data_IF_768358925615
#
_entry.id   IF_768358925615
#
_cell.length_a   1.000
_cell.length_b   1.000
_cell.length_c   1.000
_cell.angle_alpha   90.00
_cell.angle_beta   90.00
_cell.angle_gamma   90.00
#
_symmetry.space_group_name_H-M   'P 1'
#
loop_
_entity.id
_entity.type
_entity.pdbx_description
1 polymer ?
#
# COMPACT_ATOMS: atom_id res chain seq x y z
N UNK A 1 -6.32 7.04 8.03
CA UNK A 1 -6.43 5.91 7.53
C UNK A 1 -8.16 6.15 7.65
N UNK A 2 -8.29 5.52 5.91
CA UNK A 2 -9.96 5.18 6.30
C UNK A 2 -10.19 4.20 6.45
N UNK A 3 -11.01 3.57 7.13
CA UNK A 3 -11.84 2.57 7.69
C UNK A 3 -13.18 1.90 6.19
N UNK A 4 -13.13 0.54 6.40
CA UNK A 4 -14.15 -0.27 5.42
C UNK A 4 -15.44 0.54 5.37
N UNK A 5 -16.20 1.26 6.56
CA UNK A 5 -17.14 1.92 7.29
C UNK A 5 -17.17 2.84 6.56
N UNK A 6 -15.98 3.67 6.10
CA UNK A 6 -16.04 5.03 5.80
C UNK A 6 -15.43 5.85 6.87
N UNK A 7 -14.63 5.77 8.19
CA UNK A 7 -14.68 6.46 9.07
C UNK A 7 -12.95 6.73 9.38
N UNK A 8 -12.65 7.87 9.32
CA UNK A 8 -11.17 8.21 9.66
C UNK A 8 -10.44 7.69 10.68
N UNK A 9 -9.54 7.07 11.41
CA UNK A 9 -9.00 6.71 12.15
C UNK A 9 -7.24 7.31 11.86
N UNK A 10 -7.01 7.97 13.01
CA UNK A 10 -5.51 8.57 13.04
C UNK A 10 -4.72 6.68 13.11
N UNK A 11 -3.24 6.56 12.03
CA UNK A 11 -2.73 5.38 11.63
C UNK A 11 -2.45 4.54 13.05
N UNK A 12 -1.76 5.41 14.30
CA UNK A 12 -1.47 5.11 15.39
C UNK A 12 -2.21 4.09 16.08
N UNK A 13 -3.62 4.22 15.91
CA UNK A 13 -5.20 3.84 16.46
C UNK A 13 -5.18 2.47 15.86
N UNK A 14 -4.53 2.19 14.61
CA UNK A 14 -4.97 0.98 13.95
C UNK A 14 -4.36 -0.32 14.94
N UNK A 15 -5.40 -1.37 14.60
CA UNK A 15 -5.02 -2.47 14.90
C UNK A 15 -4.88 -3.96 14.02
N UNK A 16 -3.97 -4.85 14.76
CA UNK A 16 -4.27 -6.24 13.90
C UNK A 16 -5.59 -6.47 13.83
N UNK A 17 -6.30 -6.89 12.69
CA UNK A 17 -7.47 -6.84 12.21
C UNK A 17 -8.72 -6.11 11.75
N UNK A 18 -8.24 -4.95 11.62
CA UNK A 18 -8.84 -3.59 11.51
C UNK A 18 -9.15 -3.74 10.20
N UNK A 19 -10.44 -3.50 9.39
CA UNK A 19 -10.83 -3.68 7.81
C UNK A 19 -10.51 -1.67 7.40
N UNK A 20 -9.64 -1.89 6.84
CA UNK A 20 -8.96 -0.48 6.06
C UNK A 20 -9.67 -0.16 4.50
N UNK A 21 -9.42 0.75 3.89
CA UNK A 21 -9.70 1.05 2.84
C UNK A 21 -8.37 0.49 1.75
N UNK A 22 -8.32 0.10 0.75
CA UNK A 22 -7.06 -0.85 0.05
C UNK A 22 -7.44 -0.94 -1.28
N UNK A 23 -7.04 -1.27 -2.32
CA UNK A 23 -7.01 -0.98 -3.83
C UNK A 23 -6.17 -1.79 -4.43
N UNK A 24 -6.69 -3.03 -5.41
CA UNK A 24 -6.23 -4.42 -5.93
C UNK A 24 -5.78 -3.61 -7.80
N UNK A 25 -4.47 -3.07 -7.67
CA UNK A 25 -4.20 -2.82 -8.62
C UNK A 25 -3.50 -3.64 -9.74
N UNK A 26 -4.26 -4.08 -11.05
CA UNK A 26 -3.81 -4.82 -12.13
C UNK A 26 -2.53 -4.79 -11.97
N UNK A 27 -1.64 -5.88 -12.22
CA UNK A 27 -0.49 -6.23 -12.73
C UNK A 27 0.77 -5.75 -11.61
N UNK A 28 0.25 -5.52 -10.84
CA UNK A 28 0.92 -5.10 -9.17
C UNK A 28 1.19 -6.71 -8.32
N UNK A 29 2.35 -6.99 -8.15
CA UNK A 29 2.54 -8.01 -7.84
C UNK A 29 2.25 -7.58 -6.54
N UNK A 30 2.13 -8.91 -5.47
CA UNK A 30 1.34 -8.70 -4.00
C UNK A 30 2.49 -9.69 -3.73
N UNK A 31 2.41 -9.82 -2.19
CA UNK A 31 3.22 -10.44 -1.01
C UNK A 31 4.20 -10.58 -1.48
N UNK A 32 5.01 -9.63 -2.59
CA UNK A 32 6.51 -9.67 -2.95
C UNK A 32 7.32 -8.60 -2.29
N UNK A 33 8.85 -9.25 -2.24
CA UNK A 33 9.59 -8.12 -1.64
C UNK A 33 9.57 -6.82 -1.75
N UNK A 34 9.66 -5.73 -0.91
CA UNK A 34 9.19 -4.28 -0.63
C UNK A 34 9.59 -3.88 -1.70
N UNK A 35 10.90 -4.43 -3.16
CA UNK A 35 11.39 -3.73 -4.05
C UNK A 35 10.31 -3.88 -5.15
N UNK A 36 9.66 -4.69 -4.98
CA UNK A 36 9.35 -5.14 -6.42
C UNK A 36 7.99 -4.46 -6.53
N UNK A 37 7.52 -3.55 -5.80
CA UNK A 37 6.07 -2.31 -6.36
C UNK A 37 6.96 -1.45 -7.21
N UNK A 38 8.38 -1.37 -7.05
CA UNK A 38 9.43 -0.02 -7.53
C UNK A 38 8.99 -0.47 -9.27
N UNK A 39 8.55 -1.92 -9.72
CA UNK A 39 8.97 -2.22 -10.78
C UNK A 39 7.42 -2.09 -11.81
N UNK A 40 6.93 -1.74 -10.39
CA UNK A 40 5.39 -1.43 -11.58
C UNK A 40 5.05 -0.22 -12.61
N UNK A 41 4.63 -0.18 -13.75
CA UNK A 41 4.70 1.09 -14.02
C UNK A 41 3.36 0.69 -15.15
N UNK A 42 3.03 1.81 -15.56
CA UNK A 42 1.49 1.80 -16.35
C UNK A 42 1.48 2.84 -17.16
N UNK A 43 1.47 2.67 -18.45
CA UNK A 43 0.64 3.84 -19.43
C UNK A 43 -0.29 4.21 -19.31
N UNK A 44 -1.43 3.48 -18.68
CA UNK A 44 -2.80 3.44 -19.21
C UNK A 44 -3.67 3.81 -17.59
N UNK A 45 -2.83 4.23 -16.35
CA UNK A 45 -2.92 4.62 -15.45
C UNK A 45 -3.48 3.41 -14.86
N UNK A 46 -4.83 3.66 -13.88
CA UNK A 46 -5.39 2.51 -13.00
C UNK A 46 -6.33 1.83 -13.44
N UNK A 47 -6.61 1.55 -14.74
CA UNK A 47 -7.67 1.19 -15.41
C UNK A 47 -7.88 -0.37 -14.74
N UNK A 48 -9.17 -0.87 -14.05
CA UNK A 48 -9.47 -1.93 -13.77
C UNK A 48 -9.00 -2.03 -12.54
N UNK A 49 -7.91 -0.83 -11.67
CA UNK A 49 -7.74 -1.28 -10.54
C UNK A 49 -9.26 -0.92 -9.27
N UNK A 50 -9.24 -1.47 -8.89
CA UNK A 50 -10.95 -2.43 -7.68
C UNK A 50 -10.18 -1.57 -6.46
N UNK A 51 -11.00 -0.54 -5.43
CA UNK A 51 -11.16 -0.49 -4.17
C UNK A 51 -11.48 -1.94 -3.58
N UNK A 52 -10.94 -2.37 -2.83
CA UNK A 52 -11.29 -3.38 -1.84
C UNK A 52 -11.15 -3.00 -0.34
N UNK A 53 -11.71 -3.79 0.55
CA UNK A 53 -11.50 -3.24 2.16
C UNK A 53 -10.36 -4.72 2.87
N UNK A 54 -9.36 -4.32 3.08
CA UNK A 54 -8.21 -5.02 3.44
C UNK A 54 -8.05 -5.48 4.80
N UNK A 55 -7.50 -6.67 5.31
CA UNK A 55 -7.46 -6.90 6.63
C UNK A 55 -6.21 -6.50 6.86
N UNK A 56 -5.87 -5.54 7.75
CA UNK A 56 -4.40 -5.02 8.75
C UNK A 56 -3.51 -6.60 9.51
N UNK A 57 -2.87 -7.29 9.06
CA UNK A 57 -1.84 -8.45 9.83
C UNK A 57 -1.59 -8.17 10.90
N UNK A 58 -0.81 -7.23 10.50
CA UNK A 58 0.40 -6.75 12.22
C UNK A 58 0.69 -5.78 11.61
N UNK A 59 1.13 -4.69 12.85
CA UNK A 59 1.32 -3.17 13.07
C UNK A 59 3.14 -3.59 13.28
N UNK A 60 3.63 -2.03 13.09
CA UNK A 60 4.81 -2.19 13.41
C UNK A 60 5.00 -0.11 13.72
N UNK A 61 5.06 -0.16 15.45
CA UNK A 61 5.63 0.99 15.45
C UNK A 61 7.01 1.74 16.43
N UNK A 62 7.86 2.83 14.96
CA UNK A 62 9.06 2.87 15.29
C UNK A 62 9.16 4.30 14.87
N UNK A 63 10.62 4.54 15.30
CA UNK A 63 10.88 5.96 15.41
C UNK A 63 11.81 6.38 13.40
N UNK A 64 11.73 7.67 12.88
CA UNK A 64 12.62 7.72 12.25
C UNK A 64 13.35 9.26 12.46
N UNK A 65 14.60 9.75 11.82
CA UNK A 65 14.96 11.08 11.86
C UNK A 65 15.01 11.37 10.52
N UNK A 66 14.25 12.85 10.44
CA UNK A 66 13.56 13.32 9.20
C UNK A 66 12.61 12.31 8.38
N UNK A 67 11.47 13.70 7.74
CA UNK A 67 10.54 13.24 6.92
C UNK A 67 10.48 13.76 5.80
N UNK A 68 8.91 13.70 4.80
CA UNK A 68 8.90 14.45 3.58
C UNK A 68 7.40 15.26 4.21
N UNK A 69 7.83 16.56 3.75
CA UNK A 69 6.11 16.76 3.75
C UNK A 69 5.41 17.14 2.57
N UNK A 70 4.46 16.43 2.16
CA UNK A 70 3.67 17.01 0.87
C UNK A 70 2.73 17.82 0.61
N UNK A 71 2.61 18.69 -0.17
CA UNK A 71 1.57 19.63 -0.01
C UNK A 71 0.56 20.00 1.54
N UNK A 72 1.92 20.00 2.10
CA UNK A 72 1.55 20.81 3.45
C UNK A 72 1.12 19.84 4.05
N UNK A 73 0.75 18.49 4.02
CA UNK A 73 -0.50 18.02 4.12
C UNK A 73 -0.22 16.15 4.74
N UNK A 74 0.77 15.47 4.08
CA UNK A 74 1.20 14.03 4.03
C UNK A 74 2.44 13.84 4.47
N UNK A 75 2.63 13.49 5.57
CA UNK A 75 4.14 13.13 6.20
C UNK A 75 4.12 11.61 6.18
N UNK A 76 5.54 11.67 5.64
CA UNK A 76 6.27 9.86 5.39
C UNK A 76 7.61 9.71 5.38
N UNK A 77 8.00 9.18 6.01
CA UNK A 77 9.19 8.45 5.87
C UNK A 77 10.25 8.75 3.96
N UNK A 78 11.32 9.54 3.96
CA UNK A 78 12.21 9.66 2.87
C UNK A 78 11.64 8.65 1.66
N UNK A 79 11.75 6.90 2.66
CA UNK A 79 11.48 5.77 1.69
C UNK A 79 10.10 5.61 0.91
N UNK A 80 9.24 5.86 1.64
CA UNK A 80 7.98 5.69 1.79
C UNK A 80 7.25 5.80 0.16
N UNK A 81 6.68 4.64 -0.34
CA UNK A 81 6.50 4.75 -2.04
C UNK A 81 5.16 5.12 -1.92
N UNK A 82 4.46 6.64 -2.59
CA UNK A 82 3.68 6.77 -3.22
C UNK A 82 2.76 6.60 -4.33
N UNK A 83 1.75 6.18 -4.94
CA UNK A 83 1.16 5.83 -5.78
C UNK A 83 1.24 7.25 -6.71
N UNK A 84 1.97 7.66 -7.66
CA UNK A 84 2.09 8.85 -8.63
C UNK A 84 1.87 8.70 -10.41
N UNK A 85 1.57 9.88 -10.57
CA UNK A 85 1.91 9.29 -12.16
C UNK A 85 2.79 10.96 -12.48
N UNK A 86 3.63 10.59 -13.16
CA UNK A 86 5.23 11.70 -13.94
C UNK A 86 4.67 10.85 -15.12
N UNK A 87 4.12 12.23 -15.81
CA UNK A 87 4.23 12.27 -17.46
C UNK A 87 3.13 11.37 -18.13
N UNK A 88 3.48 10.51 -18.77
CA UNK A 88 2.29 9.21 -19.21
C UNK A 88 2.19 7.72 -18.12
N UNK A 89 3.10 8.53 -17.13
CA UNK A 89 3.61 7.19 -16.48
C UNK A 89 2.88 6.94 -15.35
N UNK A 90 2.34 5.89 -14.95
CA UNK A 90 1.92 6.23 -13.15
C UNK A 90 2.48 4.49 -12.63
N UNK A 91 3.03 4.91 -11.45
CA UNK A 91 4.08 4.05 -10.66
C UNK A 91 4.43 4.66 -9.06
N UNK A 92 5.27 3.86 -8.55
CA UNK A 92 5.47 4.24 -6.79
C UNK A 92 6.83 4.93 -7.09
N UNK A 93 6.43 5.99 -6.49
CA UNK A 93 7.74 6.65 -6.26
C UNK A 93 8.02 6.77 -4.53
N UNK A 94 9.16 6.68 -4.06
CA UNK A 94 9.70 7.27 -3.09
C UNK A 94 9.34 8.69 -2.20
N UNK A 95 9.04 9.34 -1.53
CA UNK A 95 8.45 10.46 -0.91
C UNK A 95 9.50 11.71 -1.35
N UNK A 96 11.07 10.89 -0.78
CA UNK A 96 12.30 11.76 -1.69
C UNK A 96 12.13 12.27 -2.78
N UNK A 97 11.93 10.94 -3.44
CA UNK A 97 12.32 12.08 -4.99
C UNK A 97 10.64 12.35 -5.89
N UNK A 98 9.82 12.50 -4.91
CA UNK A 98 8.31 13.08 -5.12
C UNK A 98 8.91 14.39 -5.66
N UNK A 99 8.40 15.43 -6.69
CA UNK A 99 8.42 16.69 -7.08
C UNK A 99 8.04 17.56 -7.50
N UNK A 100 7.19 19.13 -7.36
CA UNK A 100 6.80 19.83 -7.94
C UNK A 100 5.70 19.29 -9.18
N UNK A 101 4.49 18.77 -9.71
CA UNK A 101 4.25 19.10 -10.89
C UNK A 101 4.35 17.13 -11.06
N UNK A 102 4.51 16.40 -10.14
CA UNK A 102 4.05 15.20 -10.39
C UNK A 102 2.54 15.25 -9.59
N UNK A 103 1.78 14.48 -10.18
CA UNK A 103 0.04 13.91 -9.72
C UNK A 103 0.15 12.81 -8.50
N UNK A 104 0.06 12.95 -7.42
CA UNK A 104 -0.72 11.69 -6.24
C UNK A 104 -1.80 11.63 -6.80
N UNK A 105 -2.52 9.61 -6.75
CA UNK A 105 -3.00 9.58 -6.76
C UNK A 105 -4.33 9.32 -5.91
N UNK A 106 -5.43 10.09 -5.67
CA UNK A 106 -6.17 10.38 -5.17
C UNK A 106 -7.33 9.18 -4.33
N UNK A 107 -8.28 8.95 -3.50
CA UNK A 107 -9.23 8.05 -3.29
C UNK A 107 -10.09 7.66 -4.25
N UNK A 108 -10.36 8.51 -4.77
CA UNK A 108 -11.28 8.57 -6.60
C UNK A 108 -11.02 8.12 -7.55
N UNK A 109 -9.42 7.21 -7.64
CA UNK A 109 -8.45 7.69 -8.65
C UNK A 109 -8.38 8.75 -9.90
N UNK A 110 -8.56 10.20 -8.91
CA UNK A 110 -8.59 11.16 -9.70
C UNK A 110 -7.01 11.69 -9.25
N UNK A 111 -6.09 12.19 -10.08
CA UNK A 111 -4.87 13.28 -10.00
C UNK A 111 -5.00 14.49 -9.02
N UNK A 112 -4.09 14.58 -8.06
CA UNK A 112 -3.85 15.34 -7.65
C UNK A 112 -2.35 16.09 -7.42
N UNK A 113 -2.81 17.50 -8.07
CA UNK A 113 -0.98 17.88 -8.57
C UNK A 113 -0.17 18.18 -7.10
N UNK A 114 0.80 17.76 -6.99
CA UNK A 114 2.13 18.03 -6.00
C UNK A 114 2.84 19.45 -6.52
N UNK A 115 2.23 20.56 -5.08
CA UNK A 115 2.34 21.77 -5.28
C UNK A 115 3.53 21.90 -4.15
N UNK A 116 4.04 21.45 -4.06
CA UNK A 116 5.34 21.47 -2.30
C UNK A 116 5.66 20.41 -2.19
N UNK A 117 7.02 19.92 -1.98
CA UNK A 117 7.68 18.63 -1.14
C UNK A 117 8.40 19.33 0.00
N UNK A 118 8.77 19.15 1.14
CA UNK A 118 9.51 19.83 2.15
C UNK A 118 10.23 18.88 2.89
N UNK A 119 11.90 18.28 2.92
CA UNK A 119 12.06 17.53 3.85
C UNK A 119 12.19 18.33 5.26
N UNK A 120 11.85 17.43 6.55
CA UNK A 120 11.96 18.48 7.28
C UNK A 120 12.92 17.63 8.27
N UNK A 121 14.17 17.72 9.02
CA UNK A 121 15.43 17.50 9.70
C UNK A 121 14.40 17.22 11.08
N UNK A 122 14.08 16.46 11.85
CA UNK A 122 13.34 16.49 12.69
C UNK A 122 12.88 14.87 13.21
N UNK A 123 13.28 14.20 14.33
CA UNK A 123 12.28 12.82 14.44
C UNK A 123 10.94 13.13 14.73
N UNK A 124 10.39 11.83 13.97
CA UNK A 124 8.99 11.65 13.79
C UNK A 124 8.66 9.85 14.20
N UNK A 125 7.58 9.67 14.94
CA UNK A 125 7.13 8.19 15.00
C UNK A 125 6.81 8.11 14.06
N UNK A 126 6.78 6.51 13.18
CA UNK A 126 6.25 5.72 11.87
C UNK A 126 5.16 4.76 12.68
N UNK A 127 4.62 4.69 11.64
CA UNK A 127 3.87 2.86 11.69
C UNK A 127 3.85 2.44 10.34
N UNK A 128 4.46 0.76 10.29
CA UNK A 128 4.18 0.26 9.26
C UNK A 128 3.05 -0.31 9.47
N UNK A 129 2.52 -0.94 8.48
CA UNK A 129 1.37 -1.86 8.32
C UNK A 129 1.24 -3.01 7.25
N UNK A 130 1.10 -4.01 8.08
CA UNK A 130 1.54 -5.57 6.54
C UNK A 130 -0.19 -5.78 5.67
N UNK A 131 -0.58 -5.39 5.12
CA UNK A 131 -1.98 -5.77 4.49
C UNK A 131 -2.27 -6.75 3.48
N UNK A 132 -1.70 -8.20 3.97
CA UNK A 132 -1.56 -9.62 2.90
C UNK A 132 -2.60 -9.40 1.64
N UNK A 133 -1.78 -9.18 0.26
CA UNK A 133 -3.04 -9.61 -0.50
C UNK A 133 -2.75 -8.19 -1.51
N UNK A 134 -2.38 -7.04 -1.07
CA UNK A 134 -2.32 -5.59 -1.30
C UNK A 134 -1.49 -4.71 -1.54
N UNK A 135 -0.79 -4.45 0.18
CA UNK A 135 -0.14 -4.08 0.77
C UNK A 135 -0.58 -2.18 0.28
N UNK A 136 -1.28 -2.15 -0.38
CA UNK A 136 -2.13 -0.34 -0.90
C UNK A 136 -2.65 -0.44 0.57
N UNK A 137 -2.64 0.80 0.81
CA UNK A 137 -3.55 1.33 1.37
C UNK A 137 -3.87 3.12 1.34
N UNK A 138 -4.89 3.65 1.68
CA UNK A 138 -5.69 5.06 1.45
C UNK A 138 -4.90 6.11 2.73
N UNK A 139 -3.81 6.59 2.60
CA UNK A 139 -3.35 7.34 4.11
C UNK A 139 -3.84 8.87 3.51
N UNK A 140 -4.90 9.90 4.00
CA UNK A 140 -4.69 10.76 4.61
C UNK A 140 -5.29 11.59 2.88
N UNK A 141 -6.40 10.36 2.12
CA UNK A 141 -6.77 10.93 0.49
C UNK A 141 -6.20 10.10 -0.37
N UNK A 142 -4.79 9.70 -0.12
CA UNK A 142 -4.31 9.53 -1.50
C UNK A 142 -3.41 7.60 -0.96
N UNK A 143 -3.47 7.12 -2.37
CA UNK A 143 -2.85 5.71 -2.35
C UNK A 143 -1.25 5.59 -2.19
N UNK A 144 -0.94 5.17 -1.12
CA UNK A 144 0.28 4.21 -1.15
C UNK A 144 0.44 2.86 -1.28
N UNK A 145 1.81 2.35 -0.62
CA UNK A 145 2.36 1.05 -0.66
C UNK A 145 2.76 0.99 0.95
N UNK A 146 2.86 0.35 1.46
CA UNK A 146 3.62 0.03 2.70
C UNK A 146 4.62 -1.21 2.28
N UNK A 147 5.67 -1.20 3.62
CA UNK A 147 6.65 -2.01 3.63
C UNK A 147 6.19 -3.64 3.97
N UNK A 148 6.02 -4.41 3.85
CA UNK A 148 6.28 -6.05 4.52
C UNK A 148 7.35 -5.88 5.22
N UNK A 149 7.50 -5.86 6.28
CA UNK A 149 8.22 -6.26 6.97
C UNK A 149 9.02 -7.87 6.96
N UNK A 150 10.50 -8.08 6.54
CA UNK A 150 10.52 -9.85 6.47
C UNK A 150 9.93 -10.45 6.93
N UNK A 151 9.34 -10.21 8.47
CA UNK A 151 9.04 -11.35 9.35
C UNK A 151 7.98 -12.25 8.26
N UNK A 152 7.03 -11.40 7.95
CA UNK A 152 5.80 -12.12 7.59
C UNK A 152 5.84 -12.85 6.54
N UNK A 153 6.69 -12.96 5.38
CA UNK A 153 7.35 -14.40 5.06
C UNK A 153 7.70 -15.69 5.74
N UNK A 154 7.69 -15.35 7.15
CA UNK A 154 8.47 -16.71 8.06
C UNK A 154 6.89 -17.54 8.37
N UNK A 155 5.93 -16.88 8.54
CA UNK A 155 4.56 -17.69 8.64
C UNK A 155 3.79 -19.17 8.01
N UNK A 156 5.05 -19.46 7.11
CA UNK A 156 4.53 -20.72 6.29
C UNK A 156 5.56 -21.50 5.90
N UNK A 157 6.08 -21.78 6.75
CA UNK A 157 6.98 -23.59 7.36
C UNK A 157 6.84 -24.05 8.53
N UNK A 158 6.07 -24.46 9.08
CA UNK A 158 6.29 -25.48 10.33
C UNK A 158 7.39 -26.36 10.44
N UNK A 159 8.56 -25.71 11.92
CA UNK A 159 9.00 -26.65 12.18
C UNK A 159 9.17 -26.35 13.89
N UNK A 160 8.91 -27.51 14.44
CA UNK A 160 8.47 -26.97 15.58
C UNK A 160 10.29 -26.80 16.30
N UNK A 161 10.78 -26.17 16.76
CA UNK A 161 11.75 -26.09 18.14
C UNK A 161 11.38 -26.34 19.58
N UNK A 162 11.22 -27.42 19.61
CA UNK A 162 11.07 -27.48 21.03
C UNK A 162 11.93 -27.15 21.78
N UNK A 163 11.67 -26.20 22.70
CA UNK A 163 12.31 -25.85 24.06
C UNK A 163 11.98 -26.68 25.15
N UNK A 164 12.41 -27.56 25.84
CA UNK A 164 12.00 -28.39 26.97
C UNK A 164 12.60 -27.43 28.09
N UNK A 165 11.67 -27.31 28.75
CA UNK A 165 11.90 -26.88 30.20
C UNK A 165 10.79 -27.08 31.42
N UNK A 166 11.08 -28.22 32.02
CA UNK A 166 9.92 -29.06 32.88
C UNK A 166 9.82 -27.99 34.18
N UNK A 167 8.50 -28.14 34.59
CA UNK A 167 8.56 -27.88 36.01
C UNK A 167 6.92 -28.60 36.49
N UNK A 168 7.10 -29.97 36.52
CA UNK A 168 5.68 -30.60 36.75
C UNK A 168 5.03 -30.34 37.91
N UNK A 169 3.60 -30.07 38.04
CA UNK A 169 2.50 -30.20 38.64
C UNK A 169 1.12 -30.36 38.15
N UNK A 170 0.62 -31.76 38.42
CA UNK A 170 -1.36 -31.10 38.01
C UNK A 170 -1.61 -32.03 37.22
N UNK A 171 -2.30 -33.05 37.74
CA UNK A 171 -3.19 -34.77 37.81
C UNK A 171 -4.47 -34.05 36.73
N UNK A 172 -4.13 -34.77 35.78
CA UNK A 172 -5.61 -34.62 34.58
C UNK A 172 -5.65 -35.68 33.74
N UNK A 173 -6.85 -36.75 34.18
CA UNK A 173 -7.20 -37.85 33.40
C UNK A 173 -7.87 -37.38 32.13
N UNK A 174 -7.46 -37.49 30.87
CA UNK A 174 -7.93 -36.99 29.77
C UNK A 174 -7.94 -38.49 28.53
N UNK A 175 -8.65 -39.25 28.56
CA UNK A 175 -8.53 -39.77 27.22
C UNK A 175 -9.05 -39.50 25.96
N UNK A 176 -8.12 -39.77 24.85
CA UNK A 176 -8.12 -38.74 23.56
C UNK A 176 -7.64 -39.58 22.33
N UNK A 177 -8.18 -40.37 22.22
CA UNK A 177 -7.96 -41.12 20.65
C UNK A 177 -8.02 -40.52 19.47
N UNK A 178 -6.52 -40.30 18.78
CA UNK A 178 -6.69 -39.66 17.83
C UNK A 178 -6.02 -40.14 16.66
N UNK A 179 -6.53 -41.11 15.99
CA UNK A 179 -5.60 -41.71 14.50
C UNK A 179 -5.76 -40.65 13.62
N UNK A 180 -4.43 -40.64 13.44
CA UNK A 180 -3.71 -39.78 12.10
C UNK A 180 -3.96 -40.59 10.91
N UNK A 181 -4.68 -40.52 9.87
CA UNK A 181 -4.79 -40.99 8.54
C UNK A 181 -4.04 -39.46 7.55
N UNK A 182 -2.60 -39.85 7.44
CA UNK A 182 -1.77 -38.77 5.96
C UNK A 182 -2.16 -39.81 5.00
N UNK A 183 -2.85 -39.10 3.93
CA UNK A 183 -2.64 -39.55 2.56
C UNK A 183 -2.01 -38.42 1.76
N UNK A 184 -0.97 -38.26 1.73
CA UNK A 184 0.03 -37.57 0.87
C UNK A 184 0.07 -38.12 -0.31
N UNK A 185 -0.85 -37.46 -1.39
CA UNK A 185 -0.75 -38.01 -3.19
C UNK A 185 -0.01 -36.43 -3.94
N UNK A 186 1.43 -36.61 -3.47
CA UNK A 186 2.53 -35.98 -4.35
C UNK A 186 2.07 -36.38 -6.37
N UNK A 187 1.52 -35.66 -6.96
CA UNK A 187 1.53 -35.62 -8.88
C UNK A 187 2.74 -34.57 -8.96
N UNK A 188 3.64 -35.03 -9.81
CA UNK A 188 4.53 -34.25 -10.24
C UNK A 188 4.61 -34.16 -12.01
N UNK A 189 4.89 -33.16 -12.75
CA UNK A 189 5.70 -33.06 -13.73
C UNK A 189 4.92 -33.23 -14.99
N UNK A 190 4.55 -32.01 -15.59
CA UNK A 190 5.39 -31.81 -16.99
C UNK A 190 4.99 -31.66 -18.51
N UNK A 191 5.47 -31.06 -19.36
CA UNK A 191 4.71 -30.74 -20.85
C UNK A 191 3.70 -30.25 -20.99
N UNK A 192 3.72 -28.87 -22.03
CA UNK A 192 4.80 -29.42 -23.23
C UNK A 192 3.98 -28.41 -24.29
N UNK A 193 4.94 -27.10 -24.80
CA UNK A 193 4.82 -26.34 -26.43
C UNK A 193 3.45 -26.50 -26.62
N UNK A 194 3.39 -25.31 -27.74
CA UNK A 194 2.85 -25.02 -28.73
C UNK A 194 2.39 -23.55 -29.00
N UNK A 195 3.29 -22.99 -30.04
CA UNK A 195 3.21 -21.95 -30.68
C UNK A 195 2.36 -21.75 -32.07
N UNK A 196 1.91 -20.37 -32.31
CA UNK A 196 1.33 -20.06 -33.67
C UNK A 196 0.83 -18.61 -33.57
N UNK A 197 1.13 -17.07 -33.69
CA UNK A 197 1.66 -17.32 -35.13
C UNK A 197 0.42 -16.54 -36.01
N UNK A 198 0.50 -15.27 -36.35
CA UNK A 198 -0.31 -13.68 -37.36
C UNK A 198 -0.82 -12.77 -36.45
N UNK A 199 -0.02 -11.49 -37.18
CA UNK A 199 -0.01 -11.19 -38.17
C UNK A 199 -1.09 -10.29 -38.79
N UNK A 200 -0.88 -8.69 -39.22
CA UNK A 200 -1.74 -7.95 -39.93
C UNK A 200 -3.61 -7.46 -39.43
N UNK A 201 -3.73 -6.18 -39.82
CA UNK A 201 -3.34 -4.73 -40.28
C UNK A 201 -4.41 -3.52 -40.17
N UNK A 202 -3.39 -2.69 -40.06
CA UNK A 202 -4.38 -1.22 -40.46
C UNK A 202 -5.47 -1.07 -39.85
N UNK A 203 -5.93 0.73 -39.62
CA UNK A 203 -4.96 2.06 -40.00
C UNK A 203 -5.99 3.07 -39.95
N UNK A 204 -5.08 4.33 -39.39
CA UNK A 204 -5.30 5.58 -39.04
C UNK A 204 -7.02 6.40 -39.47
N UNK A 205 -7.23 7.17 -38.49
CA UNK A 205 -7.16 9.00 -39.31
C UNK A 205 -7.34 9.50 -38.27
N UNK A 206 -6.77 10.37 -38.10
CA UNK A 206 -7.16 11.97 -38.24
C UNK A 206 -8.47 12.34 -38.04
N UNK A 207 -9.41 13.38 -36.73
CA UNK A 207 -9.15 14.65 -37.53
C UNK A 207 -9.54 15.58 -35.62
N UNK A 208 -9.11 17.12 -36.08
CA UNK A 208 -9.22 18.12 -35.22
C UNK A 208 -10.65 18.65 -34.72
N UNK A 209 -11.02 19.23 -33.43
CA UNK A 209 -11.81 20.17 -32.94
C UNK A 209 -11.34 21.39 -32.19
N UNK A 210 -11.22 21.97 -32.23
CA UNK A 210 -10.21 23.38 -31.24
C UNK A 210 -11.92 23.93 -30.51
N UNK A 211 -12.00 24.26 -29.29
CA UNK A 211 -12.71 25.30 -28.75
C UNK A 211 -12.95 26.05 -27.80
N UNK A 212 -12.86 27.07 -27.57
CA UNK A 212 -12.40 28.27 -26.49
C UNK A 212 -13.76 28.39 -25.00
N UNK A 213 -13.31 28.59 -24.02
CA UNK A 213 -14.35 29.50 -23.04
C UNK A 213 -13.79 28.52 -21.29
N UNK A 214 -12.64 29.79 -21.05
CA UNK A 214 -13.40 31.05 -20.01
C UNK A 214 -14.28 30.93 -19.33
N UNK A 215 -14.04 30.77 -17.84
CA UNK A 215 -14.91 30.81 -16.88
C UNK A 215 -14.27 30.83 -15.20
N UNK A 216 -13.60 32.21 -14.90
CA UNK A 216 -13.32 32.37 -13.53
C UNK A 216 -14.05 32.26 -12.44
N UNK A 217 -13.57 31.53 -11.04
CA UNK A 217 -14.83 31.34 -9.80
C UNK A 217 -13.41 31.12 -8.97
N UNK A 218 -13.31 32.48 -8.64
CA UNK A 218 -12.49 32.32 -7.08
C UNK A 218 -13.66 32.05 -6.05
N UNK A 219 -13.09 31.03 -4.79
CA UNK A 219 -13.79 30.57 -3.97
C UNK A 219 -12.72 30.72 -2.77
N UNK A 220 -12.45 31.81 -1.74
CA UNK A 220 -11.72 32.21 -0.78
C UNK A 220 -12.33 30.75 -0.17
N UNK A 221 -12.09 29.75 0.72
CA UNK A 221 -12.19 29.16 1.99
C UNK A 221 -11.18 29.74 2.89
N UNK A 222 -11.17 30.10 3.74
CA UNK A 222 -10.33 30.67 5.02
C UNK A 222 -11.21 29.46 5.83
N UNK A 223 -9.91 28.73 6.20
CA UNK A 223 -10.21 27.53 7.24
C UNK A 223 -8.95 27.74 8.34
N UNK A 224 -9.47 28.48 9.40
CA UNK A 224 -8.97 28.39 10.50
C UNK A 224 -7.73 27.80 11.39
N UNK A 225 -6.21 28.31 11.46
CA UNK A 225 -5.28 27.85 11.95
C UNK A 225 -5.82 27.48 13.77
N UNK A 226 -5.39 26.02 13.41
CA UNK A 226 -5.48 25.40 15.22
C UNK A 226 -4.17 25.13 15.62
N UNK A 227 -3.53 26.02 16.12
CA UNK A 227 -2.19 25.80 17.06
C UNK A 227 -2.49 25.24 17.88
N UNK A 228 -2.34 23.48 17.92
CA UNK A 228 -2.43 22.94 19.28
C UNK A 228 -0.99 22.12 19.43
N UNK A 229 -0.87 22.21 20.51
CA UNK A 229 1.12 21.80 20.62
C UNK A 229 0.78 20.41 21.20
N UNK A 230 2.27 19.38 20.63
CA UNK A 230 2.83 18.90 21.27
C UNK A 230 2.35 17.09 21.28
N UNK A 231 1.89 16.85 20.08
CA UNK A 231 1.52 15.41 19.88
C UNK A 231 2.20 15.18 18.55
N UNK A 232 3.56 14.48 18.67
CA UNK A 232 4.24 14.21 17.50
C UNK A 232 3.29 13.51 16.39
N UNK A 233 3.14 13.88 15.44
CA UNK A 233 2.63 13.51 14.14
C UNK A 233 3.38 12.55 13.91
N UNK A 234 2.22 10.78 13.50
CA UNK A 234 3.02 9.84 12.94
C UNK A 234 3.29 10.26 11.21
N UNK A 235 4.04 9.66 10.97
CA UNK A 235 4.21 9.38 9.79
C UNK A 235 4.28 8.48 9.04
N UNK A 236 3.73 8.17 7.97
CA UNK A 236 3.69 6.54 7.34
C UNK A 236 5.21 6.29 6.66
#
# INVERSE_FOLDING_TARGET
MRLEDGRLTPIENLKPGDRIASIQVPGLEVDVPYRAQYNWLSHHGLHGATPVAARVASILLGEHHGFMVINRRLKATPEHPFMIRRGDEWGFASAEFIQPGDFLINEHMNEEEVESVVRIDAPTRTVAIHIPGTNTLLAEGVWVHNDMPATAQSSGSGSASGSGSGSASGSGSGSGSGSGSGSGSGSGSSSGSGSSGSKSSGSSSFSSGSSSGSGSGSGSMSGSSSSGGGTGTFSI
#
